data_IF_728653253459
#
_entry.id   IF_728653253459
#
_cell.length_a   1.000
_cell.length_b   1.000
_cell.length_c   1.000
_cell.angle_alpha   90.00
_cell.angle_beta   90.00
_cell.angle_gamma   90.00
#
_symmetry.space_group_name_H-M   'P 1'
#
loop_
_entity.id
_entity.type
_entity.pdbx_description
1 polymer ?
#
# COMPACT_ATOMS: atom_id res chain seq x y z
N UNK A 1 -35.78 -6.28 -64.59
CA UNK A 1 -34.92 -5.69 -64.26
C UNK A 1 -34.15 -4.38 -64.84
N UNK A 2 -35.26 -3.88 -65.86
CA UNK A 2 -34.66 -2.79 -66.50
C UNK A 2 -35.06 -1.64 -66.52
N UNK A 3 -36.61 -1.72 -65.90
CA UNK A 3 -37.55 -0.91 -66.23
C UNK A 3 -37.23 0.57 -65.10
N UNK A 4 -36.70 0.58 -63.81
CA UNK A 4 -36.39 1.50 -63.04
C UNK A 4 -35.71 2.49 -63.81
N UNK A 5 -34.65 2.15 -64.01
CA UNK A 5 -33.45 2.44 -64.55
C UNK A 5 -33.78 3.86 -65.93
N UNK A 6 -34.65 3.69 -66.79
CA UNK A 6 -34.87 4.54 -67.59
C UNK A 6 -35.98 5.73 -67.89
N UNK A 7 -36.40 5.46 -66.53
CA UNK A 7 -37.08 6.48 -66.16
C UNK A 7 -36.92 7.92 -65.73
N UNK A 8 -35.32 7.79 -65.17
CA UNK A 8 -34.44 9.15 -64.68
C UNK A 8 -34.04 10.07 -66.02
N UNK A 9 -34.26 9.51 -67.24
CA UNK A 9 -33.31 9.94 -68.43
C UNK A 9 -34.04 11.27 -69.24
N UNK A 10 -34.78 12.14 -68.68
CA UNK A 10 -35.66 13.51 -69.60
C UNK A 10 -35.17 14.75 -68.75
N UNK A 11 -34.15 14.98 -67.76
CA UNK A 11 -33.86 16.05 -67.20
C UNK A 11 -32.57 16.58 -66.86
N UNK A 12 -32.08 17.61 -67.99
CA UNK A 12 -30.62 18.04 -67.28
C UNK A 12 -30.69 18.32 -66.25
N UNK A 13 -31.69 19.27 -65.32
CA UNK A 13 -31.42 19.17 -64.28
C UNK A 13 -31.50 17.94 -63.28
N UNK A 14 -31.67 16.88 -63.62
CA UNK A 14 -31.95 15.57 -62.88
C UNK A 14 -30.08 15.56 -62.95
N UNK A 15 -29.38 15.30 -63.80
CA UNK A 15 -28.00 14.78 -63.73
C UNK A 15 -27.43 15.90 -63.34
N UNK A 16 -27.55 17.04 -63.19
CA UNK A 16 -26.42 17.98 -62.33
C UNK A 16 -26.81 17.59 -60.59
N UNK A 17 -27.97 17.58 -59.75
CA UNK A 17 -28.39 16.82 -58.75
C UNK A 17 -27.94 15.66 -58.38
N UNK A 18 -27.83 14.89 -59.21
CA UNK A 18 -27.23 13.63 -58.83
C UNK A 18 -25.65 13.59 -58.57
N UNK A 19 -25.12 14.19 -59.73
CA UNK A 19 -23.66 14.22 -59.30
C UNK A 19 -23.08 15.16 -58.05
N UNK A 20 -23.55 15.97 -57.64
CA UNK A 20 -23.81 16.36 -56.66
C UNK A 20 -23.73 15.81 -55.36
N UNK A 21 -24.85 14.64 -55.48
CA UNK A 21 -25.16 13.32 -54.56
C UNK A 21 -23.91 12.71 -54.31
N UNK A 22 -23.51 12.30 -54.87
CA UNK A 22 -22.20 11.50 -55.28
C UNK A 22 -21.50 11.59 -54.09
N UNK A 23 -20.21 13.13 -54.26
CA UNK A 23 -19.68 12.92 -53.34
C UNK A 23 -19.90 13.37 -51.15
N UNK A 24 -21.29 14.04 -51.40
CA UNK A 24 -22.11 13.61 -50.10
C UNK A 24 -22.02 12.31 -49.37
N UNK A 25 -22.69 11.22 -50.21
CA UNK A 25 -22.51 10.36 -49.35
C UNK A 25 -21.29 9.21 -49.55
N UNK A 26 -20.13 9.77 -50.09
CA UNK A 26 -18.62 9.31 -49.71
C UNK A 26 -18.59 10.10 -48.07
N UNK A 27 -18.36 11.23 -48.48
CA UNK A 27 -18.38 11.78 -46.66
C UNK A 27 -19.09 11.61 -46.30
N UNK A 28 -20.11 11.02 -45.90
CA UNK A 28 -21.03 10.50 -45.14
C UNK A 28 -20.27 8.91 -44.30
N UNK A 29 -20.32 8.10 -45.66
CA UNK A 29 -19.56 6.95 -45.25
C UNK A 29 -18.05 6.97 -44.82
N UNK A 30 -17.32 7.90 -45.44
CA UNK A 30 -16.26 8.27 -44.57
C UNK A 30 -16.17 8.87 -43.55
N UNK A 31 -17.19 9.52 -42.46
CA UNK A 31 -17.38 10.09 -41.42
C UNK A 31 -17.82 8.86 -40.58
N UNK A 32 -18.73 7.68 -40.91
CA UNK A 32 -18.87 6.71 -39.89
C UNK A 32 -17.63 5.74 -39.98
N UNK A 33 -17.05 5.75 -40.69
CA UNK A 33 -15.37 4.93 -40.90
C UNK A 33 -14.23 5.41 -39.78
N UNK A 34 -14.59 6.82 -40.10
CA UNK A 34 -13.78 7.78 -39.03
C UNK A 34 -13.72 7.93 -37.62
N UNK A 35 -15.55 7.97 -37.51
CA UNK A 35 -16.17 7.82 -35.70
C UNK A 35 -15.85 6.49 -35.50
N UNK A 36 -16.18 5.36 -36.03
CA UNK A 36 -16.03 4.42 -35.50
C UNK A 36 -14.50 3.73 -35.58
N UNK A 37 -13.67 4.07 -35.86
CA UNK A 37 -12.12 3.91 -35.97
C UNK A 37 -11.56 4.56 -34.52
N UNK A 38 -12.06 6.32 -34.98
CA UNK A 38 -11.53 6.63 -34.18
C UNK A 38 -12.13 6.50 -32.41
N UNK A 39 -13.32 6.37 -31.95
CA UNK A 39 -13.94 5.91 -31.06
C UNK A 39 -13.10 4.74 -30.71
N UNK A 40 -13.34 3.41 -31.11
CA UNK A 40 -12.61 2.46 -31.30
C UNK A 40 -10.86 2.41 -30.43
N UNK A 41 -10.24 3.00 -31.33
CA UNK A 41 -8.35 4.09 -31.02
C UNK A 41 -8.47 3.98 -29.78
N UNK A 42 -9.37 5.70 -28.98
CA UNK A 42 -9.91 6.32 -28.11
C UNK A 42 -10.06 5.32 -27.12
N UNK A 43 -11.05 4.36 -27.05
CA UNK A 43 -11.61 3.70 -25.93
C UNK A 43 -9.82 2.53 -25.98
N UNK A 44 -9.63 1.92 -26.78
CA UNK A 44 -8.83 0.79 -26.61
C UNK A 44 -7.25 1.57 -25.75
N UNK A 45 -6.84 2.89 -26.07
CA UNK A 45 -5.75 3.62 -25.54
C UNK A 45 -6.13 3.66 -24.44
N UNK A 46 -7.30 4.32 -23.86
CA UNK A 46 -7.64 5.21 -22.87
C UNK A 46 -7.33 3.56 -21.86
N UNK A 47 -8.18 2.22 -22.14
CA UNK A 47 -8.09 1.39 -21.40
C UNK A 47 -6.75 0.57 -20.95
N UNK A 48 -5.61 0.49 -22.37
CA UNK A 48 -4.47 0.15 -22.54
C UNK A 48 -3.32 1.28 -21.23
N UNK A 49 -3.65 2.74 -21.62
CA UNK A 49 -3.07 3.43 -20.61
C UNK A 49 -3.50 3.13 -19.27
N UNK A 50 -4.77 3.22 -18.75
CA UNK A 50 -5.49 3.00 -17.73
C UNK A 50 -4.74 1.20 -17.04
N UNK A 51 -4.91 0.54 -18.10
CA UNK A 51 -4.29 -0.90 -17.27
C UNK A 51 -2.77 -0.96 -16.92
N UNK A 52 -1.87 0.03 -18.05
CA UNK A 52 -0.81 0.20 -17.40
C UNK A 52 0.01 1.14 -16.23
N UNK A 53 -1.06 1.78 -15.94
CA UNK A 53 -1.15 2.72 -14.87
C UNK A 53 -1.21 1.68 -13.38
N UNK A 54 -2.76 1.17 -13.68
CA UNK A 54 -2.80 -0.14 -12.80
C UNK A 54 -1.37 -0.70 -12.32
N UNK A 55 -0.78 -1.13 -13.35
CA UNK A 55 0.22 -2.41 -13.23
C UNK A 55 1.60 -1.70 -12.50
N UNK A 56 2.02 -0.17 -13.13
CA UNK A 56 2.62 0.51 -12.53
C UNK A 56 2.98 0.76 -10.87
N UNK A 57 1.01 0.96 -10.66
CA UNK A 57 0.59 1.07 -9.03
C UNK A 57 1.10 -0.24 -8.69
N UNK A 58 0.68 -1.06 -8.63
CA UNK A 58 0.58 -2.10 -8.38
C UNK A 58 2.70 -3.08 -8.23
N UNK A 59 3.10 -2.47 -9.04
CA UNK A 59 4.74 -2.31 -9.24
C UNK A 59 5.22 -1.69 -7.92
N UNK A 60 5.23 -0.23 -7.63
CA UNK A 60 5.54 0.21 -7.04
C UNK A 60 5.05 -0.12 -5.50
N UNK A 61 3.65 -0.58 -5.51
CA UNK A 61 3.30 -0.98 -4.20
C UNK A 61 4.05 -2.45 -3.61
N UNK A 62 4.33 -3.50 -4.26
CA UNK A 62 4.99 -4.10 -4.48
C UNK A 62 6.48 -4.02 -3.80
N UNK A 63 6.90 -3.06 -4.65
CA UNK A 63 8.72 -2.47 -4.01
C UNK A 63 8.54 -2.16 -2.38
N UNK A 64 7.61 -1.03 -2.46
CA UNK A 64 7.51 -0.10 -1.06
C UNK A 64 7.27 -1.36 -0.02
N UNK A 65 6.19 -1.88 -0.23
CA UNK A 65 5.72 -3.10 0.87
C UNK A 65 7.20 -4.06 1.14
N UNK A 66 7.72 -4.60 -0.11
CA UNK A 66 9.09 -5.25 0.12
C UNK A 66 10.05 -5.07 0.70
N UNK A 67 10.42 -3.62 0.33
CA UNK A 67 11.48 -2.45 1.02
C UNK A 67 10.99 -2.49 2.41
N UNK A 68 9.62 -1.96 3.09
CA UNK A 68 9.52 -2.10 4.41
C UNK A 68 9.68 -3.24 4.86
N UNK A 69 9.26 -4.43 4.68
CA UNK A 69 9.47 -5.66 5.25
C UNK A 69 11.25 -6.30 5.59
N UNK A 70 11.92 -5.89 4.35
CA UNK A 70 13.34 -5.82 4.97
C UNK A 70 13.61 -4.88 6.00
N UNK A 71 13.55 -3.75 5.65
CA UNK A 71 13.88 -2.88 6.64
C UNK A 71 13.46 -3.26 8.37
N UNK A 72 12.10 -3.76 8.25
CA UNK A 72 11.78 -4.27 9.45
C UNK A 72 12.59 -5.93 10.05
N UNK A 73 12.83 -6.39 9.07
CA UNK A 73 13.55 -7.71 9.29
C UNK A 73 14.77 -7.28 9.70
N UNK A 74 15.81 -6.52 8.84
CA UNK A 74 17.09 -5.86 9.40
C UNK A 74 17.10 -5.21 10.98
N UNK A 75 15.75 -4.32 11.48
CA UNK A 75 15.85 -3.69 12.40
C UNK A 75 15.79 -4.70 13.31
N UNK A 76 14.86 -5.85 13.61
CA UNK A 76 14.62 -6.83 14.30
C UNK A 76 15.99 -7.88 14.41
N UNK A 77 16.80 -7.91 13.71
CA UNK A 77 18.33 -8.67 13.93
C UNK A 77 19.10 -7.48 14.10
N UNK A 78 19.47 -6.09 14.47
CA UNK A 78 20.18 -5.68 14.53
C UNK A 78 20.87 -5.78 16.38
N UNK A 79 21.94 -5.75 16.65
CA UNK A 79 22.35 -5.76 17.59
C UNK A 79 21.66 -4.52 18.81
N UNK A 80 21.26 -3.92 17.92
CA UNK A 80 20.32 -2.67 19.46
C UNK A 80 19.13 -3.44 19.67
N UNK A 81 18.73 -4.06 19.34
CA UNK A 81 17.44 -4.74 19.80
C UNK A 81 17.63 -6.28 20.22
N UNK A 82 18.30 -6.97 20.06
CA UNK A 82 18.49 -8.21 20.57
C UNK A 82 19.48 -7.57 21.98
N UNK A 83 20.57 -6.69 21.87
CA UNK A 83 20.91 -6.34 23.75
C UNK A 83 20.07 -5.61 24.29
N UNK A 84 18.83 -5.12 23.81
CA UNK A 84 17.73 -4.45 24.32
C UNK A 84 16.92 -5.70 25.03
N UNK A 85 16.96 -6.72 24.21
CA UNK A 85 15.63 -7.88 24.51
C UNK A 85 16.43 -9.12 25.30
N UNK A 86 17.73 -9.27 25.49
CA UNK A 86 18.27 -10.16 25.76
C UNK A 86 18.64 -10.12 27.01
N UNK A 87 18.24 -8.83 28.26
CA UNK A 87 18.56 -8.54 29.74
C UNK A 87 17.04 -8.88 30.30
N UNK A 88 16.99 -9.36 31.16
CA UNK A 88 15.87 -9.10 32.41
C UNK A 88 15.84 -7.52 32.78
N UNK A 89 15.22 -6.62 32.47
CA UNK A 89 14.99 -5.32 32.96
C UNK A 89 14.85 -4.90 34.37
N UNK A 90 14.50 -6.06 35.63
CA UNK A 90 13.83 -6.44 36.92
C UNK A 90 15.57 -6.76 37.27
N UNK A 91 16.31 -6.83 36.30
CA UNK A 91 18.00 -7.39 37.14
C UNK A 91 19.00 -6.48 36.74
N UNK A 92 18.78 -5.70 35.78
CA UNK A 92 19.68 -4.49 36.04
C UNK A 92 19.57 -3.24 36.49
N UNK A 93 21.04 -2.24 36.75
CA UNK A 93 20.47 -0.96 37.18
C UNK A 93 19.90 -0.26 36.37
N UNK A 94 19.10 0.75 36.95
CA UNK A 94 18.73 2.15 35.96
C UNK A 94 19.11 2.69 34.84
N UNK A 95 20.91 3.19 35.25
CA UNK A 95 21.46 3.70 34.41
C UNK A 95 21.66 2.49 33.30
N UNK A 96 22.07 1.22 33.30
CA UNK A 96 22.42 0.37 32.34
C UNK A 96 21.09 0.28 31.65
N UNK A 97 19.81 0.24 32.03
CA UNK A 97 18.47 0.29 31.36
C UNK A 97 18.42 1.21 30.47
N UNK A 98 18.69 2.40 31.31
CA UNK A 98 18.28 3.70 30.74
C UNK A 98 19.12 3.74 29.36
N UNK A 99 20.59 3.46 29.31
CA UNK A 99 21.55 3.75 28.19
C UNK A 99 21.19 2.59 27.19
N UNK A 100 20.50 1.27 27.65
CA UNK A 100 19.55 0.67 26.62
C UNK A 100 18.55 1.25 25.42
N UNK A 101 17.74 1.68 26.79
CA UNK A 101 16.22 2.48 26.06
C UNK A 101 17.02 3.45 24.96
N UNK A 102 17.87 4.26 25.40
CA UNK A 102 18.33 5.41 24.43
C UNK A 102 19.17 4.96 23.25
N UNK A 103 20.09 3.85 22.95
CA UNK A 103 20.58 3.33 22.18
C UNK A 103 19.11 3.00 20.88
N UNK A 104 18.42 2.20 21.49
CA UNK A 104 17.50 1.20 20.80
C UNK A 104 16.73 2.26 20.04
N UNK A 105 16.20 3.65 20.89
CA UNK A 105 15.82 4.67 20.24
C UNK A 105 16.27 5.79 19.14
N UNK A 106 17.44 5.75 19.31
CA UNK A 106 18.45 6.29 18.53
C UNK A 106 18.73 5.83 17.21
N UNK A 107 18.44 4.24 17.76
CA UNK A 107 19.14 3.20 16.19
C UNK A 107 17.54 3.23 15.62
N UNK A 108 16.50 3.04 15.90
CA UNK A 108 15.10 3.33 15.72
C UNK A 108 15.10 4.73 14.92
N UNK A 109 15.21 5.80 15.62
CA UNK A 109 15.30 7.41 15.08
C UNK A 109 16.45 7.13 13.71
N UNK A 110 17.28 7.15 13.88
CA UNK A 110 18.46 7.29 12.54
C UNK A 110 17.69 6.43 11.31
N UNK A 111 16.74 5.24 11.52
CA UNK A 111 16.38 4.09 10.45
C UNK A 111 14.82 4.93 9.65
N UNK A 112 14.65 5.94 10.72
CA UNK A 112 12.94 7.02 10.12
C UNK A 112 13.09 8.26 9.46
N UNK A 113 14.30 8.88 9.91
CA UNK A 113 14.26 10.33 9.82
C UNK A 113 14.22 10.71 8.44
N UNK A 114 15.26 9.98 7.55
CA UNK A 114 15.11 10.64 6.00
C UNK A 114 14.45 9.23 5.29
N UNK A 115 13.94 8.63 5.67
CA UNK A 115 12.97 7.02 5.08
C UNK A 115 11.79 7.82 4.29
N UNK A 116 11.22 7.44 2.96
CA UNK A 116 10.55 7.40 2.49
C UNK A 116 9.41 6.67 2.26
N UNK A 117 9.48 5.79 2.57
CA UNK A 117 8.89 4.18 3.02
C UNK A 117 8.04 4.29 4.60
N UNK A 118 8.66 4.26 5.63
CA UNK A 118 8.79 4.07 6.83
C UNK A 118 8.48 5.60 7.80
N UNK A 119 7.52 5.89 8.57
CA UNK A 119 7.23 6.97 9.24
C UNK A 119 7.72 6.93 10.46
N UNK A 120 7.53 5.44 11.18
CA UNK A 120 7.56 5.86 12.33
C UNK A 120 8.29 3.87 12.63
N UNK A 121 8.69 3.39 13.38
CA UNK A 121 9.13 2.45 14.21
C UNK A 121 8.57 2.17 15.61
N UNK A 122 7.61 1.52 15.92
CA UNK A 122 6.71 0.77 17.37
C UNK A 122 7.37 -0.74 17.52
N UNK A 123 7.14 -0.29 18.99
CA UNK A 123 7.92 -1.83 19.78
C UNK A 123 7.13 -1.82 20.70
N UNK A 124 6.24 -2.75 20.96
CA UNK A 124 5.23 -2.56 22.04
C UNK A 124 5.31 -4.03 22.88
N UNK A 125 5.57 -4.11 24.21
CA UNK A 125 5.54 -4.71 25.34
C UNK A 125 5.01 -4.91 25.63
N UNK A 126 4.61 -5.86 27.13
CA UNK A 126 3.77 -6.11 27.75
C UNK A 126 3.34 -4.68 28.87
N UNK A 127 4.00 -3.95 29.28
CA UNK A 127 4.55 -2.72 30.07
C UNK A 127 5.22 -1.90 29.33
N UNK A 128 5.77 -1.93 28.01
CA UNK A 128 6.46 -0.96 27.70
C UNK A 128 6.23 -0.94 26.24
N UNK A 129 6.45 0.70 25.82
CA UNK A 129 6.16 0.86 24.76
C UNK A 129 7.48 1.87 24.42
N UNK A 130 8.31 1.79 22.52
CA UNK A 130 9.25 2.56 22.55
C UNK A 130 9.12 2.68 20.90
N UNK A 131 8.82 4.33 20.90
CA UNK A 131 8.15 4.59 19.50
C UNK A 131 9.69 5.23 18.70
N UNK A 132 10.21 5.68 17.54
CA UNK A 132 10.69 6.40 16.71
C UNK A 132 10.29 7.41 16.59
N UNK A 133 10.92 8.38 16.64
CA UNK A 133 10.46 10.10 16.04
C UNK A 133 10.03 10.90 17.80
N UNK A 134 9.20 12.13 17.53
CA UNK A 134 9.14 13.11 18.60
C UNK A 134 7.27 12.78 18.73
N UNK A 135 6.85 12.03 20.04
CA UNK A 135 5.64 11.78 20.47
C UNK A 135 5.78 10.41 20.58
N UNK A 136 4.83 10.18 21.44
CA UNK A 136 3.93 8.55 21.63
C UNK A 136 2.65 8.65 20.63
N UNK A 137 2.82 7.79 19.48
CA UNK A 137 1.90 7.45 18.60
C UNK A 137 0.42 6.86 19.05
N UNK A 138 0.73 5.87 20.06
CA UNK A 138 -0.72 5.32 20.55
C UNK A 138 0.59 4.75 22.14
N UNK A 139 0.01 5.25 23.32
CA UNK A 139 0.07 4.37 24.31
C UNK A 139 -0.66 3.25 24.77
N UNK A 140 -0.19 1.97 23.77
CA UNK A 140 -0.84 0.92 23.86
C UNK A 140 0.12 -0.34 24.28
N UNK A 141 -0.12 -1.35 25.13
CA UNK A 141 0.78 -2.01 25.93
C UNK A 141 -0.10 -3.31 24.91
N UNK A 142 1.25 -4.81 25.02
CA UNK A 142 0.99 -5.95 24.37
C UNK A 142 -0.28 -6.66 25.33
N UNK A 143 -0.35 -6.43 26.86
CA UNK A 143 -1.21 -7.12 27.46
C UNK A 143 -3.01 -6.19 27.30
N UNK A 144 -2.80 -5.35 26.41
CA UNK A 144 -4.27 -5.21 26.46
C UNK A 144 -4.68 -5.23 25.08
N UNK A 145 -3.70 -5.67 23.80
CA UNK A 145 -4.50 -5.86 22.79
C UNK A 145 -4.69 -7.58 22.82
N UNK A 146 -3.72 -8.19 23.83
CA UNK A 146 -3.60 -10.19 24.00
C UNK A 146 -5.24 -9.98 23.54
N UNK A 147 -5.56 -11.24 22.88
CA UNK A 147 -6.68 -11.37 22.52
C UNK A 147 -7.87 -10.47 21.47
N UNK A 148 -6.99 -9.41 21.04
CA UNK A 148 -7.62 -8.96 19.79
C UNK A 148 -7.68 -9.23 18.41
N UNK A 149 -8.30 -9.52 17.76
CA UNK A 149 -8.45 -9.95 16.04
C UNK A 149 -6.90 -9.31 15.89
N UNK A 150 -6.75 -8.59 15.73
CA UNK A 150 -5.13 -7.72 15.76
C UNK A 150 -4.26 -8.49 15.74
N UNK A 151 -4.03 -9.12 17.53
CA UNK A 151 -2.83 -9.89 17.76
C UNK A 151 -3.22 -11.66 17.23
N UNK A 152 -4.28 -12.03 17.25
CA UNK A 152 -4.59 -13.56 17.16
C UNK A 152 -3.52 -13.08 15.32
N UNK A 153 -4.22 -12.44 14.38
CA UNK A 153 -3.40 -12.11 13.25
C UNK A 153 -1.74 -12.67 13.30
N UNK A 154 -1.29 -11.74 14.34
CA UNK A 154 0.10 -11.50 14.59
C UNK A 154 0.49 -13.17 14.74
N UNK A 155 0.09 -13.65 16.08
CA UNK A 155 0.48 -14.55 16.69
C UNK A 155 0.61 -16.01 15.16
N UNK A 156 -0.45 -16.19 14.17
CA UNK A 156 -1.16 -17.03 13.42
C UNK A 156 -0.04 -16.90 12.04
N UNK A 157 0.54 -15.62 12.29
CA UNK A 157 1.86 -15.48 11.02
C UNK A 157 3.26 -15.91 11.56
N UNK A 158 2.83 -16.57 12.66
CA UNK A 158 4.18 -17.39 13.52
C UNK A 158 5.46 -16.50 13.38
N UNK A 159 5.77 -14.81 13.45
CA UNK A 159 6.65 -13.98 13.46
C UNK A 159 6.88 -13.24 11.83
N UNK A 160 6.29 -13.95 10.41
CA UNK A 160 5.98 -12.99 9.53
C UNK A 160 5.56 -12.22 9.49
N UNK A 161 5.67 -11.20 8.61
CA UNK A 161 5.08 -9.95 8.41
C UNK A 161 3.47 -9.90 8.22
N UNK A 162 3.36 -9.41 8.64
CA UNK A 162 1.46 -8.90 8.91
C UNK A 162 1.24 -7.59 8.08
N UNK A 163 0.73 -7.21 6.95
CA UNK A 163 0.42 -5.74 6.45
C UNK A 163 -1.22 -5.44 7.38
N UNK A 164 -1.30 -4.59 8.03
CA UNK A 164 -2.70 -4.29 8.67
C UNK A 164 -2.85 -2.91 8.41
N UNK A 165 -4.26 -2.67 8.28
CA UNK A 165 -4.80 -1.08 7.70
C UNK A 165 -4.67 -0.24 9.12
N UNK A 166 -5.53 1.20 8.98
CA UNK A 166 -5.68 1.63 10.07
C UNK A 166 -6.87 0.93 11.07
N UNK A 167 -6.39 0.33 12.25
CA UNK A 167 -7.09 -0.64 13.47
C UNK A 167 -7.72 0.45 13.67
N UNK A 168 -8.81 0.38 14.33
CA UNK A 168 -10.32 0.78 14.81
C UNK A 168 -10.04 0.20 16.27
N UNK A 169 -9.32 -0.96 16.79
CA UNK A 169 -8.93 -2.11 17.61
C UNK A 169 -8.11 -1.28 18.47
N UNK A 170 -7.07 -0.58 17.60
CA UNK A 170 -5.87 0.25 18.42
C UNK A 170 -6.08 1.09 19.18
N UNK A 171 -6.86 2.04 18.22
CA UNK A 171 -7.33 3.39 18.01
C UNK A 171 -8.46 3.74 19.73
N UNK A 172 -9.39 2.37 19.59
CA UNK A 172 -9.96 2.31 21.01
C UNK A 172 -9.38 1.88 22.19
N UNK A 173 -8.75 1.23 22.29
CA UNK A 173 -7.72 0.52 22.82
C UNK A 173 -6.45 1.38 23.73
N UNK A 174 -6.66 2.52 22.90
CA UNK A 174 -5.46 3.74 22.84
C UNK A 174 -5.75 5.20 23.50
N UNK A 175 -7.23 5.07 23.95
CA UNK A 175 -8.01 6.09 24.35
C UNK A 175 -7.72 7.68 23.56
N UNK A 176 -6.82 7.41 22.79
CA UNK A 176 -6.57 9.06 21.88
C UNK A 176 -7.21 8.59 20.38
N UNK A 177 -8.60 9.52 20.26
CA UNK A 177 -8.34 10.17 18.81
C UNK A 177 -7.62 10.97 18.23
N UNK A 178 -6.49 9.96 18.04
CA UNK A 178 -5.19 10.90 16.93
C UNK A 178 -5.27 11.09 15.55
N UNK A 179 -6.18 11.58 15.02
CA UNK A 179 -6.32 11.94 13.25
C UNK A 179 -4.42 12.21 12.79
N UNK A 180 -3.77 11.01 12.96
CA UNK A 180 -2.68 11.11 11.67
C UNK A 180 -2.88 9.63 11.62
N UNK A 181 -3.49 9.11 11.08
CA UNK A 181 -4.01 7.83 10.38
C UNK A 181 -2.67 7.20 9.98
N UNK A 182 -2.63 6.11 10.98
CA UNK A 182 -2.10 5.04 10.78
C UNK A 182 -2.38 4.18 8.87
N UNK A 183 -2.03 4.32 7.64
CA UNK A 183 -2.68 4.18 6.60
C UNK A 183 -2.28 2.96 6.63
N UNK A 184 -1.36 2.19 7.16
CA UNK A 184 -1.07 1.09 7.03
C UNK A 184 0.25 0.56 7.81
N UNK A 185 0.17 -0.25 8.68
CA UNK A 185 1.63 -0.74 9.18
C UNK A 185 1.86 -2.40 8.82
N UNK A 186 3.09 -2.46 8.76
CA UNK A 186 3.98 -3.67 8.75
C UNK A 186 4.31 -4.49 10.14
N UNK A 187 3.18 -4.93 10.88
CA UNK A 187 3.60 -5.44 12.15
C UNK A 187 4.07 -7.04 12.41
N UNK A 188 4.48 -7.57 13.15
CA UNK A 188 5.67 -8.86 13.37
C UNK A 188 5.62 -9.20 15.04
N UNK A 189 5.40 -10.73 14.81
CA UNK A 189 5.88 -10.87 16.55
C UNK A 189 7.43 -10.83 16.39
N UNK A 190 8.08 -10.28 17.78
CA UNK A 190 9.54 -10.16 17.82
C UNK A 190 9.81 -11.73 18.56
N UNK A 191 10.46 -12.31 17.80
CA UNK A 191 11.03 -13.46 18.26
C UNK A 191 12.54 -13.60 18.54
N UNK A 192 13.27 -14.44 19.39
CA UNK A 192 14.60 -14.75 19.86
C UNK A 192 15.21 -15.36 18.89
N UNK A 193 16.05 -15.22 18.22
CA UNK A 193 16.41 -15.74 16.81
C UNK A 193 17.45 -17.01 17.51
N UNK A 194 17.46 -17.36 18.51
CA UNK A 194 18.23 -18.33 19.10
C UNK A 194 17.66 -19.63 19.41
N UNK A 195 16.39 -19.38 20.07
CA UNK A 195 15.49 -19.90 20.35
C UNK A 195 14.07 -20.11 19.52
N UNK A 196 13.82 -19.22 19.05
CA UNK A 196 12.48 -18.72 18.27
C UNK A 196 11.02 -18.70 18.68
N UNK A 197 11.25 -19.19 20.13
CA UNK A 197 10.38 -18.16 20.66
C UNK A 197 9.78 -16.97 20.90
N UNK A 198 8.50 -15.96 21.21
CA UNK A 198 8.38 -14.62 21.12
C UNK A 198 9.36 -14.14 22.63
N UNK A 199 9.95 -13.19 22.24
CA UNK A 199 10.68 -12.72 23.76
C UNK A 199 9.75 -12.33 25.01
N UNK A 200 9.71 -12.82 26.05
CA UNK A 200 8.98 -12.37 27.45
C UNK A 200 8.09 -13.34 27.61
N UNK A 201 8.08 -14.76 26.44
CA UNK A 201 7.58 -16.37 26.84
C UNK A 201 7.92 -16.68 27.38
N UNK A 202 8.29 -16.79 28.88
CA UNK A 202 9.17 -17.64 29.98
C UNK A 202 7.76 -18.84 30.52
N UNK A 203 8.33 -19.98 29.38
CA UNK A 203 8.07 -21.26 29.02
C UNK A 203 8.91 -22.25 29.37
#
# INVERSE_FOLDING_TARGET
RTFFINRVQKSLKIKLTISSLIPVAFIIVLGIVSYSSTARSIKEKVTQSSLQTIMSMEEYFNLSTSVVELKTSEAISSADVRDYFSVDPNSIELDTRTKLIQSLTNFLNSKTINDKFISRFTIIGDYSFLTSGSGDLYQVYLKDIKGSGYYELLENADGKAVWLGSLEELDEVSSQKKTESIGISCSRILKNIRTNKPYGDTA
#
